data_IF_399374143756
#
_entry.id   IF_399374143756
#
_cell.length_a   1.000
_cell.length_b   1.000
_cell.length_c   1.000
_cell.angle_alpha   90.00
_cell.angle_beta   90.00
_cell.angle_gamma   90.00
#
_symmetry.space_group_name_H-M   'P 1'
#
loop_
_entity.id
_entity.type
_entity.pdbx_description
1 polymer ?
#
# COMPACT_ATOMS: atom_id res chain seq x y z
N UNK A 1 9.97 37.53 2.63
CA UNK A 1 8.50 37.31 2.91
C UNK A 1 8.04 36.18 2.70
N UNK A 2 8.26 35.50 1.37
CA UNK A 2 8.04 34.19 1.01
C UNK A 2 8.73 33.41 2.01
N UNK A 3 10.03 34.03 1.96
CA UNK A 3 11.25 32.94 2.35
C UNK A 3 11.27 32.75 3.87
N UNK A 4 10.58 33.42 4.81
CA UNK A 4 9.70 33.43 6.21
C UNK A 4 8.65 32.42 6.38
N UNK A 5 8.72 32.47 5.65
CA UNK A 5 7.15 31.16 5.49
C UNK A 5 7.11 29.63 5.71
N UNK A 6 7.21 29.48 7.07
CA UNK A 6 6.97 27.54 7.72
C UNK A 6 6.79 26.73 6.84
N UNK A 7 7.53 25.96 6.11
CA UNK A 7 7.31 25.08 4.73
C UNK A 7 6.15 24.19 5.04
N UNK A 8 5.59 23.63 6.77
CA UNK A 8 4.09 23.12 6.59
C UNK A 8 3.32 23.82 6.35
N UNK A 9 3.27 24.93 7.05
CA UNK A 9 2.31 25.95 6.91
C UNK A 9 2.08 26.74 4.80
N UNK A 10 3.50 26.88 4.12
CA UNK A 10 3.39 26.90 3.15
C UNK A 10 2.92 25.92 2.27
N UNK A 11 2.99 24.82 2.31
CA UNK A 11 2.48 23.52 2.12
C UNK A 11 1.13 23.51 1.36
N UNK A 12 0.42 23.36 2.93
CA UNK A 12 -1.17 23.39 3.27
C UNK A 12 -2.06 24.63 2.23
N UNK A 13 -1.26 25.80 2.58
CA UNK A 13 -1.49 26.68 1.40
C UNK A 13 -1.61 26.80 -0.06
N UNK A 14 -1.08 25.89 -0.90
CA UNK A 14 -1.36 25.54 -2.34
C UNK A 14 -2.24 25.12 -2.64
N UNK A 15 -2.71 25.41 -3.56
CA UNK A 15 -3.70 24.36 -4.37
C UNK A 15 -3.40 23.08 -5.22
N UNK A 16 -4.18 22.19 -4.38
CA UNK A 16 -4.47 20.79 -4.76
C UNK A 16 -3.78 20.46 -6.63
N UNK A 17 -3.16 19.57 -6.41
CA UNK A 17 -2.86 19.31 -7.90
C UNK A 17 -4.45 18.17 -8.42
N UNK A 18 -4.25 18.30 -9.63
CA UNK A 18 -5.63 17.35 -10.14
C UNK A 18 -5.24 16.10 -9.81
N UNK A 19 -6.26 15.96 -9.23
CA UNK A 19 -6.33 14.28 -8.51
C UNK A 19 -5.37 13.82 -7.21
N UNK A 20 -5.31 15.17 -6.67
CA UNK A 20 -4.28 15.29 -5.49
C UNK A 20 -5.09 15.72 -4.17
N UNK A 21 -4.67 15.36 -3.18
CA UNK A 21 -5.39 15.92 -2.46
C UNK A 21 -4.40 16.91 -1.61
N UNK A 22 -3.13 17.42 -2.38
CA UNK A 22 -2.37 18.46 -1.81
C UNK A 22 -1.98 18.85 -2.93
N UNK A 23 -0.96 19.78 -2.84
CA UNK A 23 -0.47 21.07 -3.55
C UNK A 23 1.25 20.35 -4.16
N UNK A 24 1.22 21.18 -5.02
CA UNK A 24 3.15 20.42 -6.15
C UNK A 24 4.18 20.45 -4.97
N UNK A 25 4.36 21.45 -3.86
CA UNK A 25 5.59 21.17 -3.09
C UNK A 25 5.28 19.94 -1.83
N UNK A 26 4.19 19.53 -1.43
CA UNK A 26 4.12 18.55 -0.91
C UNK A 26 4.00 17.28 -1.76
N UNK A 27 3.88 17.49 -2.82
CA UNK A 27 3.85 15.74 -3.75
C UNK A 27 5.07 15.89 -4.00
N UNK A 28 5.84 16.99 -4.39
CA UNK A 28 7.60 17.04 -4.75
C UNK A 28 8.34 15.93 -4.21
N UNK A 29 8.33 16.58 -2.66
CA UNK A 29 8.59 16.11 -1.43
C UNK A 29 8.31 14.79 -1.35
N UNK A 30 7.10 14.57 -0.80
CA UNK A 30 6.65 12.91 -0.63
C UNK A 30 6.83 12.23 -1.69
N UNK A 31 6.84 11.80 -3.24
CA UNK A 31 7.06 11.51 -4.51
C UNK A 31 8.38 11.07 -4.06
N UNK A 32 9.57 11.77 -3.79
CA UNK A 32 11.04 11.96 -3.51
C UNK A 32 11.14 10.73 -2.43
N UNK A 33 10.54 10.97 -1.06
CA UNK A 33 10.96 10.48 -0.30
C UNK A 33 10.30 9.09 -0.18
N UNK A 34 9.03 8.59 -1.13
CA UNK A 34 8.61 7.57 -1.13
C UNK A 34 9.35 6.71 -2.42
N UNK A 35 10.37 7.24 -2.93
CA UNK A 35 10.53 6.92 -4.10
C UNK A 35 12.15 6.32 -3.39
N UNK A 36 12.93 7.07 -2.81
CA UNK A 36 14.08 6.47 -2.13
C UNK A 36 13.91 5.50 -0.37
N UNK A 37 12.27 5.57 -0.41
CA UNK A 37 12.43 4.31 0.27
C UNK A 37 11.97 2.90 -0.38
N UNK A 38 11.29 3.21 -1.11
CA UNK A 38 11.24 1.68 -1.68
C UNK A 38 12.97 1.31 -2.49
N UNK A 39 13.25 2.47 -3.27
CA UNK A 39 14.49 1.88 -4.43
C UNK A 39 15.61 1.80 -3.04
N UNK A 40 15.80 2.30 -2.17
CA UNK A 40 16.83 2.14 -1.03
C UNK A 40 16.63 1.02 0.02
N UNK A 41 15.17 0.24 0.24
CA UNK A 41 15.13 -0.77 0.64
C UNK A 41 15.32 -2.18 0.20
N UNK A 42 16.55 -2.93 0.57
CA UNK A 42 17.22 -4.28 -0.23
C UNK A 42 16.41 -5.25 0.57
N UNK A 43 15.30 -4.91 1.07
CA UNK A 43 14.11 -6.12 1.44
C UNK A 43 12.33 -5.08 1.04
N UNK A 44 12.33 -4.52 0.32
CA UNK A 44 11.19 -4.28 -0.51
C UNK A 44 10.29 -5.50 -1.05
N UNK A 45 9.04 -5.50 -0.92
CA UNK A 45 8.62 -6.79 -1.21
C UNK A 45 8.12 -7.01 -2.35
N UNK A 46 8.19 -5.93 -3.79
CA UNK A 46 7.97 -5.92 -4.84
C UNK A 46 9.61 -6.23 -5.56
N UNK A 47 10.75 -6.83 -4.99
CA UNK A 47 11.82 -6.21 -5.49
C UNK A 47 12.18 -7.82 -6.32
N UNK A 48 12.61 -7.81 -7.62
CA UNK A 48 13.01 -9.17 -7.94
C UNK A 48 14.32 -9.73 -8.36
N UNK A 49 14.83 -10.60 -8.63
CA UNK A 49 16.04 -11.15 -8.96
C UNK A 49 16.64 -12.29 -7.84
N UNK A 50 17.45 -12.52 -7.74
CA UNK A 50 18.15 -13.57 -7.04
C UNK A 50 18.40 -13.11 -5.04
N UNK A 51 18.18 -11.75 -5.27
CA UNK A 51 18.27 -11.38 -3.75
C UNK A 51 16.39 -10.91 -3.15
N UNK A 52 15.80 -10.89 -4.05
CA UNK A 52 14.63 -11.38 -3.30
C UNK A 52 14.21 -11.05 -2.41
N UNK A 53 13.06 -10.93 -1.67
CA UNK A 53 13.10 -11.57 0.04
C UNK A 53 11.98 -12.71 -0.34
N UNK A 54 11.02 -12.44 -1.68
CA UNK A 54 9.51 -13.37 -2.04
C UNK A 54 9.78 -14.27 -3.27
N UNK A 55 9.22 -15.23 -3.14
CA UNK A 55 9.61 -16.05 -4.73
C UNK A 55 8.20 -14.76 -5.63
N UNK A 56 8.53 -15.15 -6.75
CA UNK A 56 7.33 -14.99 -8.15
C UNK A 56 6.12 -15.07 -7.76
N UNK A 57 5.63 -16.32 -6.90
CA UNK A 57 4.59 -16.64 -6.51
C UNK A 57 4.07 -16.26 -5.39
N UNK A 58 4.94 -16.16 -4.24
CA UNK A 58 4.42 -14.97 -2.93
C UNK A 58 4.15 -13.73 -3.61
N UNK A 59 4.94 -12.97 -4.14
CA UNK A 59 5.20 -11.53 -4.63
C UNK A 59 3.53 -11.48 -5.70
N UNK A 60 2.94 -12.64 -6.28
CA UNK A 60 2.08 -11.81 -6.77
C UNK A 60 0.51 -12.24 -6.00
N UNK A 61 0.76 -13.16 -4.86
CA UNK A 61 -0.62 -13.17 -3.92
C UNK A 61 -0.07 -11.72 -3.11
N UNK A 62 1.04 -11.53 -2.87
CA UNK A 62 0.97 -10.29 -2.06
C UNK A 62 0.49 -8.89 -2.56
N UNK A 63 0.57 -8.84 -3.85
CA UNK A 63 -0.14 -8.22 -4.36
C UNK A 63 -1.38 -7.66 -4.40
N UNK A 64 -1.96 -8.95 -4.23
CA UNK A 64 -3.75 -9.32 -4.05
C UNK A 64 -4.18 -8.83 -2.84
N UNK A 65 -3.52 -8.30 -1.97
CA UNK A 65 -3.53 -8.03 -0.29
C UNK A 65 -4.24 -6.67 -0.40
N UNK A 66 -5.20 -6.12 0.18
CA UNK A 66 -5.79 -4.97 0.26
C UNK A 66 -6.31 -4.35 1.35
N UNK A 67 -6.68 -3.37 2.04
CA UNK A 67 -6.85 -2.36 3.31
C UNK A 67 -8.22 -3.01 3.60
N UNK A 68 -8.90 -3.28 2.33
CA UNK A 68 -10.17 -3.42 2.54
C UNK A 68 -10.53 -5.00 3.52
N UNK A 69 -9.43 -6.10 2.46
CA UNK A 69 -9.32 -7.55 3.23
C UNK A 69 -8.94 -7.43 5.15
N UNK A 70 -7.77 -6.46 4.64
CA UNK A 70 -7.37 -7.05 6.30
C UNK A 70 -8.33 -6.27 7.09
N UNK A 71 -9.23 -5.11 6.73
CA UNK A 71 -9.81 -4.62 7.86
C UNK A 71 -11.27 -5.95 8.02
N UNK A 72 -11.57 -6.29 7.20
CA UNK A 72 -12.52 -7.60 7.11
C UNK A 72 -12.18 -8.97 7.84
N UNK A 73 -10.95 -9.21 7.65
CA UNK A 73 -10.27 -10.31 8.28
C UNK A 73 -10.30 -10.00 9.93
N UNK A 74 -10.13 -8.61 10.45
CA UNK A 74 -9.78 -8.43 11.84
C UNK A 74 -10.32 -7.44 12.50
N UNK A 75 -11.59 -7.19 12.04
CA UNK A 75 -12.98 -6.49 12.90
C UNK A 75 -13.90 -7.21 12.74
N UNK A 76 -15.23 -6.78 13.14
CA UNK A 76 -16.48 -7.02 13.18
C UNK A 76 -16.98 -6.34 11.50
N UNK A 77 -16.80 -6.06 10.55
CA UNK A 77 -17.24 -5.50 9.27
C UNK A 77 -17.77 -6.56 8.76
N UNK A 78 -18.50 -6.44 8.72
CA UNK A 78 -19.43 -7.72 7.15
C UNK A 78 -19.16 -6.66 5.69
N UNK A 79 -19.57 -5.78 5.55
CA UNK A 79 -19.36 -5.00 4.52
C UNK A 79 -18.40 -3.73 4.19
N UNK A 80 -17.26 -3.97 3.25
CA UNK A 80 -16.80 -2.73 2.77
C UNK A 80 -16.92 -2.06 1.73
N UNK A 81 -16.26 -1.45 1.13
CA UNK A 81 -16.34 -1.11 -0.10
C UNK A 81 -14.57 -1.30 -0.71
N UNK A 82 -14.15 -1.81 -1.83
CA UNK A 82 -12.91 -2.67 -2.51
C UNK A 82 -11.74 -1.74 -2.12
N UNK A 83 -12.43 -0.31 -2.20
CA UNK A 83 -11.35 0.68 -2.40
C UNK A 83 -11.39 1.68 -1.15
N UNK A 84 -11.31 1.04 0.55
CA UNK A 84 -11.86 2.30 1.71
C UNK A 84 -10.93 3.19 1.50
N UNK A 85 -10.09 4.35 0.93
CA UNK A 85 -9.44 5.09 1.09
C UNK A 85 -10.13 5.77 -0.03
N UNK A 86 -11.38 5.72 -0.83
CA UNK A 86 -12.19 6.41 -1.94
C UNK A 86 -13.33 6.20 -0.95
N UNK A 87 -14.36 7.50 -1.63
CA UNK A 87 -15.78 7.45 -0.65
C UNK A 87 -16.80 6.02 -1.91
N UNK A 88 -17.06 5.95 -1.25
CA UNK A 88 -18.49 4.62 -1.96
C UNK A 88 -19.31 5.35 -2.83
N UNK A 89 -19.30 4.86 -4.11
CA UNK A 89 -19.79 5.49 -5.13
C UNK A 89 -20.18 4.25 -6.26
N UNK A 90 -20.63 4.40 -7.80
CA UNK A 90 -21.11 3.58 -8.45
C UNK A 90 -19.82 2.81 -8.67
N UNK A 91 -18.55 3.54 -9.02
CA UNK A 91 -17.46 2.48 -9.25
C UNK A 91 -16.59 2.03 -8.12
N UNK A 92 -16.86 2.49 -6.57
CA UNK A 92 -16.60 1.93 -5.68
C UNK A 92 -17.82 1.55 -4.42
N UNK A 93 -18.61 0.54 -4.99
CA UNK A 93 -20.07 0.06 -4.61
C UNK A 93 -19.30 -0.53 -2.79
N UNK A 94 -20.27 -0.71 -1.93
CA UNK A 94 -20.11 -1.49 -0.83
C UNK A 94 -20.50 -2.77 -1.01
N UNK A 95 -19.38 -3.53 -0.66
CA UNK A 95 -19.39 -5.45 -1.15
C UNK A 95 -19.45 -5.61 0.19
N UNK A 96 -19.89 -7.33 0.44
CA UNK A 96 -19.70 -8.02 1.29
C UNK A 96 -18.02 -8.41 1.29
N UNK A 97 -17.77 -8.58 2.85
CA UNK A 97 -16.13 -8.94 2.82
C UNK A 97 -15.86 -10.34 2.34
N UNK A 98 -17.13 -10.97 1.72
CA UNK A 98 -16.70 -12.54 1.54
C UNK A 98 -16.71 -12.05 -0.43
N UNK A 99 -16.71 -10.77 -0.98
CA UNK A 99 -16.26 -10.96 -2.03
C UNK A 99 -15.02 -9.99 -2.07
N UNK A 100 -14.49 -9.83 -1.21
CA UNK A 100 -12.94 -9.52 -1.03
C UNK A 100 -11.94 -10.28 -1.08
N UNK A 101 -11.44 -10.44 -1.94
CA UNK A 101 -9.88 -11.26 -2.38
C UNK A 101 -8.98 -11.69 -0.86
N UNK A 102 -9.00 -13.02 -0.74
CA UNK A 102 -8.31 -12.98 0.39
C UNK A 102 -7.03 -13.22 -0.26
N UNK A 103 -5.84 -13.54 0.78
CA UNK A 103 -4.41 -13.70 0.52
C UNK A 103 -3.91 -15.39 0.70
N UNK A 104 -3.65 -15.57 -0.33
CA UNK A 104 -2.93 -17.57 -0.09
C UNK A 104 -1.59 -17.65 0.60
N UNK A 105 -1.90 -17.90 1.78
CA UNK A 105 -0.69 -18.12 2.74
C UNK A 105 -0.24 -19.54 2.21
N UNK A 106 -0.67 -19.87 1.30
CA UNK A 106 -0.15 -21.55 1.50
C UNK A 106 1.06 -21.82 1.03
N UNK A 107 1.67 -20.53 0.05
CA UNK A 107 2.99 -20.56 -0.50
C UNK A 107 3.67 -20.15 0.69
N UNK A 108 4.11 -19.82 1.81
CA UNK A 108 4.30 -19.97 2.65
C UNK A 108 4.40 -21.40 4.23
N UNK A 109 3.65 -22.64 3.62
CA UNK A 109 3.58 -23.57 4.06
C UNK A 109 5.31 -24.35 3.97
N UNK A 110 5.95 -24.61 5.50
CA UNK A 110 7.24 -24.71 5.47
C UNK A 110 7.50 -26.20 5.07
N UNK A 111 8.18 -26.74 4.16
CA UNK A 111 8.17 -28.52 4.57
C UNK A 111 8.84 -28.43 6.12
N UNK A 112 8.65 -29.64 6.80
CA UNK A 112 8.84 -29.98 7.90
C UNK A 112 10.30 -30.46 8.27
N UNK A 113 11.13 -30.34 6.90
CA UNK A 113 12.24 -30.23 7.09
C UNK A 113 13.40 -28.86 6.55
N UNK A 114 13.35 -28.28 7.49
CA UNK A 114 13.73 -26.66 7.23
C UNK A 114 14.05 -25.84 8.40
N UNK A 115 14.54 -26.59 9.29
CA UNK A 115 15.15 -25.56 10.13
C UNK A 115 16.39 -25.67 9.81
N UNK A 116 16.69 -24.85 9.09
CA UNK A 116 18.64 -24.32 8.54
C UNK A 116 18.31 -23.56 6.88
N UNK A 117 19.03 -22.63 7.14
CA UNK A 117 19.45 -21.76 5.96
C UNK A 117 18.13 -20.70 5.61
N UNK A 118 17.82 -19.81 6.41
CA UNK A 118 18.46 -18.50 6.19
C UNK A 118 18.57 -17.38 6.73
#
# INVERSE_FOLDING_TARGET
AVEDVDMWVGMQMENHMPGAVTGPSTVCINVKQFFFNQKGDRFYFDLEGPKSPFTAAQRSTLKQCSLARILCDNTDIDQITKNPLLLPGDENPVASCDEIPEIDLVLWKGTEDGASAS
#
